data_IF_853006548452
#
_entry.id   IF_853006548452
#
_cell.length_a   1.000
_cell.length_b   1.000
_cell.length_c   1.000
_cell.angle_alpha   90.00
_cell.angle_beta   90.00
_cell.angle_gamma   90.00
#
_symmetry.space_group_name_H-M   'P 1'
#
loop_
_entity.id
_entity.type
_entity.pdbx_description
1 polymer ?
#
# COMPACT_ATOMS: atom_id res chain seq x y z
N UNK A 1 -0.30 4.79 -13.92
CA UNK A 1 -1.47 3.69 -13.84
C UNK A 1 -0.75 2.50 -12.78
N UNK A 2 -0.96 1.80 -12.28
CA UNK A 2 -0.66 0.49 -11.03
C UNK A 2 -1.49 -0.44 -11.48
N UNK A 3 -0.36 -1.75 -11.71
CA UNK A 3 -0.78 -3.11 -12.17
C UNK A 3 -1.10 -3.84 -10.96
N UNK A 4 -2.20 -4.86 -10.67
CA UNK A 4 -2.54 -5.77 -9.64
C UNK A 4 -2.25 -6.68 -10.20
N UNK A 5 -1.01 -7.40 -9.30
CA UNK A 5 -0.65 -8.75 -9.86
C UNK A 5 -0.74 -9.67 -8.51
N UNK A 6 -1.91 -10.77 -8.84
CA UNK A 6 -1.97 -12.27 -7.69
C UNK A 6 -0.80 -13.14 -7.80
N UNK A 7 0.19 -12.90 -6.61
CA UNK A 7 0.97 -14.18 -6.65
C UNK A 7 0.68 -15.63 -5.91
N UNK A 8 -0.89 -15.56 -4.98
CA UNK A 8 -1.59 -16.40 -4.62
C UNK A 8 -2.84 -16.00 -4.31
N UNK A 9 -3.54 -16.78 -3.74
CA UNK A 9 -5.22 -16.56 -3.53
C UNK A 9 -5.37 -15.11 -2.34
N UNK A 10 -4.41 -14.42 -2.15
CA UNK A 10 -4.19 -14.17 -0.75
C UNK A 10 -3.03 -12.86 -0.35
N UNK A 11 -2.43 -13.24 -2.04
CA UNK A 11 -1.17 -12.33 -1.96
C UNK A 11 -1.38 -11.84 -3.07
N UNK A 12 -1.30 -10.48 -3.13
CA UNK A 12 -1.02 -9.23 -4.00
C UNK A 12 -0.21 -8.38 -4.06
N UNK A 13 0.69 -8.04 -5.52
CA UNK A 13 1.76 -7.05 -5.34
C UNK A 13 1.13 -6.28 -6.65
N UNK A 14 1.67 -4.63 -6.14
CA UNK A 14 1.57 -3.36 -6.80
C UNK A 14 2.88 -2.94 -7.44
N UNK A 15 2.37 -2.42 -8.72
CA UNK A 15 3.42 -2.60 -9.57
C UNK A 15 3.15 -1.30 -10.47
N UNK A 16 4.34 -0.20 -10.84
CA UNK A 16 3.99 1.00 -11.32
C UNK A 16 4.30 0.92 -13.02
N UNK A 17 3.37 0.79 -13.71
CA UNK A 17 3.92 0.66 -15.33
C UNK A 17 4.68 1.42 -15.56
N UNK A 18 5.62 2.49 -15.21
CA UNK A 18 6.64 3.64 -15.87
C UNK A 18 7.99 2.84 -15.21
N UNK A 19 7.80 2.28 -14.56
CA UNK A 19 9.42 1.78 -13.25
C UNK A 19 9.62 0.32 -14.15
N UNK A 20 10.58 0.65 -14.90
CA UNK A 20 11.60 -0.56 -15.73
C UNK A 20 13.24 -0.26 -14.59
N UNK A 21 13.32 -1.60 -13.70
CA UNK A 21 12.97 -2.58 -14.00
C UNK A 21 12.36 -3.10 -12.98
N UNK A 22 11.26 -3.69 -13.30
CA UNK A 22 10.18 -5.39 -12.30
C UNK A 22 10.09 -5.21 -11.21
N UNK A 23 10.49 -4.14 -9.90
CA UNK A 23 10.11 -4.03 -8.40
C UNK A 23 8.40 -3.80 -8.11
N UNK A 24 8.23 -4.40 -7.64
CA UNK A 24 6.85 -4.24 -6.93
C UNK A 24 7.12 -3.30 -5.84
N UNK A 25 6.10 -2.38 -6.01
CA UNK A 25 6.51 -1.06 -5.16
C UNK A 25 5.52 -1.11 -3.72
N UNK A 26 4.40 -2.21 -3.04
CA UNK A 26 3.71 -2.50 -2.47
C UNK A 26 3.12 -3.48 -2.56
N UNK A 27 3.07 -4.83 -1.61
CA UNK A 27 2.45 -6.15 -1.30
C UNK A 27 1.08 -6.06 -0.66
N UNK A 28 -0.47 -6.54 -1.02
CA UNK A 28 -1.55 -6.63 -0.06
C UNK A 28 -1.49 -8.48 0.36
N UNK A 29 -2.00 -8.17 1.35
CA UNK A 29 -2.20 -9.79 1.97
C UNK A 29 -3.63 -9.72 2.40
N UNK A 30 -4.37 -10.57 2.23
CA UNK A 30 -5.89 -10.22 2.39
C UNK A 30 -5.80 -11.78 3.57
N UNK A 31 -6.54 -11.29 4.53
CA UNK A 31 -6.59 -12.11 5.68
C UNK A 31 -8.35 -11.97 5.61
N UNK A 32 -9.71 -13.04 5.86
CA UNK A 32 -10.36 -13.12 6.30
C UNK A 32 -10.45 -12.86 7.42
N UNK A 33 -11.55 -12.56 8.71
CA UNK A 33 -11.56 -12.39 9.89
C UNK A 33 -13.07 -12.74 10.40
N UNK A 34 -13.20 -13.70 11.42
CA UNK A 34 -14.93 -13.90 11.79
C UNK A 34 -15.79 -13.29 11.84
N UNK A 35 -16.46 -13.45 10.64
CA UNK A 35 -17.58 -12.62 11.28
C UNK A 35 -17.29 -11.51 9.41
N UNK A 36 -18.46 -9.96 9.45
CA UNK A 36 -18.16 -9.40 7.97
C UNK A 36 -17.09 -8.63 8.10
N UNK A 37 -15.94 -9.13 8.04
CA UNK A 37 -14.94 -7.95 7.99
C UNK A 37 -13.46 -8.44 7.35
N UNK A 38 -13.12 -8.03 5.91
CA UNK A 38 -11.91 -8.67 5.18
C UNK A 38 -11.05 -7.17 5.97
N UNK A 39 -9.69 -8.16 6.49
CA UNK A 39 -8.58 -7.10 6.41
C UNK A 39 -7.51 -7.57 5.25
N UNK A 40 -7.11 -6.55 5.26
CA UNK A 40 -5.65 -6.17 4.16
C UNK A 40 -4.91 -5.68 4.59
N UNK A 41 -3.55 -6.17 5.05
CA UNK A 41 -2.23 -5.37 5.19
C UNK A 41 -1.41 -5.01 4.17
N UNK A 42 -1.30 -4.01 3.90
CA UNK A 42 -0.33 -3.24 2.83
C UNK A 42 1.08 -3.20 3.51
N UNK A 43 2.26 -3.45 2.87
CA UNK A 43 3.38 -3.48 3.03
C UNK A 43 3.71 -2.21 1.95
N UNK A 44 4.23 -1.01 1.96
CA UNK A 44 4.83 -0.23 0.71
C UNK A 44 6.20 -0.23 0.79
N UNK A 45 7.26 -0.30 0.07
CA UNK A 45 8.39 0.18 -0.51
C UNK A 45 8.38 1.65 -0.73
N UNK A 46 8.86 2.63 0.06
CA UNK A 46 8.81 4.31 0.18
C UNK A 46 10.04 4.32 -0.53
N UNK A 47 11.21 3.65 -0.97
CA UNK A 47 12.37 3.41 -1.96
C UNK A 47 12.23 3.50 -3.65
N UNK A 48 10.89 2.77 -3.62
CA UNK A 48 10.29 2.57 -5.00
C UNK A 48 9.34 3.82 -5.29
N UNK A 49 8.88 4.83 -4.46
CA UNK A 49 7.83 5.64 -4.76
C UNK A 49 8.47 7.32 -5.27
N UNK A 50 8.54 7.77 -6.54
CA UNK A 50 9.28 9.03 -6.99
C UNK A 50 8.84 10.29 -6.36
N UNK A 51 7.61 10.05 -6.03
CA UNK A 51 7.28 11.65 -5.59
C UNK A 51 5.74 11.30 -4.75
N UNK A 52 5.15 12.29 -4.30
CA UNK A 52 3.90 12.28 -3.73
C UNK A 52 2.93 12.01 -4.72
N UNK A 53 2.73 12.54 -5.79
CA UNK A 53 1.66 11.72 -6.91
C UNK A 53 1.39 10.32 -7.08
N UNK A 54 2.70 10.10 -7.19
CA UNK A 54 3.02 8.24 -7.61
C UNK A 54 2.34 7.64 -6.09
N UNK A 55 2.72 8.52 -5.10
CA UNK A 55 1.79 8.02 -3.52
C UNK A 55 0.16 7.82 -3.66
N UNK A 56 0.05 8.79 -3.98
CA UNK A 56 -1.54 9.08 -4.10
C UNK A 56 -2.37 8.29 -4.81
N UNK A 57 -1.55 7.61 -6.11
CA UNK A 57 -2.16 6.89 -6.93
C UNK A 57 -2.15 5.80 -6.62
N UNK A 58 -1.01 5.17 -5.74
CA UNK A 58 -0.99 4.11 -5.36
C UNK A 58 -1.48 3.45 -4.29
N UNK A 59 -2.42 4.46 -3.28
CA UNK A 59 -3.27 4.47 -2.35
C UNK A 59 -4.70 4.93 -2.87
N UNK A 60 -4.78 5.10 -3.77
CA UNK A 60 -6.17 4.71 -4.35
C UNK A 60 -6.43 3.54 -5.17
N UNK A 61 -5.22 2.92 -5.86
CA UNK A 61 -5.41 1.55 -6.03
C UNK A 61 -5.23 0.87 -5.49
N UNK A 62 -4.68 0.59 -4.20
CA UNK A 62 -5.17 -0.27 -2.79
C UNK A 62 -6.28 0.21 -2.49
N UNK A 63 -6.76 1.45 -2.22
CA UNK A 63 -8.22 1.39 -2.06
C UNK A 63 -9.37 0.94 -2.91
N UNK A 64 -9.17 0.74 -4.07
CA UNK A 64 -10.16 0.64 -5.33
C UNK A 64 -9.83 -0.84 -5.36
N UNK A 65 -8.77 -2.08 -5.29
CA UNK A 65 -8.27 -3.46 -4.78
C UNK A 65 -9.08 -3.64 -3.72
N UNK A 66 -8.89 -3.07 -2.71
CA UNK A 66 -10.01 -3.17 -1.54
C UNK A 66 -11.22 -3.34 -1.35
N UNK A 67 -11.75 -2.26 -2.21
CA UNK A 67 -13.39 -2.37 -2.24
C UNK A 67 -13.81 -3.72 -3.16
N UNK A 68 -13.25 -3.79 -4.36
CA UNK A 68 -13.13 -5.51 -5.25
C UNK A 68 -13.30 -6.56 -4.20
N UNK A 69 -12.11 -6.34 -3.26
CA UNK A 69 -11.65 -7.62 -2.63
C UNK A 69 -12.93 -7.92 -1.94
N UNK A 70 -13.48 -6.71 -1.03
CA UNK A 70 -14.59 -6.79 -0.44
C UNK A 70 -15.77 -7.27 -1.20
N UNK A 71 -16.30 -6.86 -1.89
CA UNK A 71 -17.16 -7.41 -2.89
C UNK A 71 -16.95 -9.07 -3.64
N UNK A 72 -16.04 -9.11 -3.43
CA UNK A 72 -15.45 -10.54 -4.20
C UNK A 72 -15.94 -11.50 -3.12
N UNK A 73 -15.21 -11.23 -1.74
CA UNK A 73 -15.19 -12.24 -0.52
C UNK A 73 -16.77 -11.85 0.32
N UNK A 74 -17.73 -11.56 -0.42
CA UNK A 74 -19.36 -10.98 0.46
C UNK A 74 -19.24 -10.31 1.18
N UNK A 75 -18.09 -9.67 2.08
CA UNK A 75 -18.02 -8.55 3.03
C UNK A 75 -18.73 -7.66 3.05
N UNK A 76 -18.46 -6.67 4.01
CA UNK A 76 -19.55 -5.28 4.37
C UNK A 76 -18.45 -4.20 4.88
N UNK A 77 -17.08 -4.68 5.61
CA UNK A 77 -16.43 -4.14 6.19
C UNK A 77 -14.93 -4.57 5.82
N UNK A 78 -14.10 -3.34 5.57
CA UNK A 78 -12.89 -3.55 5.43
C UNK A 78 -11.61 -2.73 6.04
N UNK A 79 -10.69 -3.76 6.58
CA UNK A 79 -9.90 -2.68 7.03
C UNK A 79 -8.03 -2.95 6.62
N UNK A 80 -8.13 -1.72 6.42
CA UNK A 80 -6.88 -1.47 5.38
C UNK A 80 -5.38 -1.27 6.59
N UNK A 81 -4.37 -2.08 6.62
CA UNK A 81 -3.00 -1.84 7.63
C UNK A 81 -1.80 -1.62 6.68
N UNK A 82 -1.42 -0.35 6.39
CA UNK A 82 -0.41 -0.17 6.15
C UNK A 82 0.66 -0.05 7.09
N UNK A 83 1.99 -1.04 6.37
CA UNK A 83 3.26 -0.47 6.65
C UNK A 83 4.45 -0.02 5.70
N UNK A 84 4.75 1.19 6.18
CA UNK A 84 5.33 1.97 4.78
C UNK A 84 6.98 2.12 5.22
N UNK A 85 8.08 1.58 4.91
CA UNK A 85 9.19 1.30 4.90
C UNK A 85 9.83 1.98 3.57
N UNK A 86 11.36 2.34 4.12
CA UNK A 86 11.89 2.86 3.06
C UNK A 86 13.04 4.29 3.20
N UNK A 87 13.60 4.46 2.24
CA UNK A 87 14.25 5.30 2.09
C UNK A 87 13.81 6.63 1.55
N UNK A 88 13.52 7.95 1.66
CA UNK A 88 12.94 8.94 0.99
C UNK A 88 13.56 9.81 0.60
N UNK A 89 14.81 9.94 -0.23
CA UNK A 89 15.62 10.78 -0.73
C UNK A 89 15.42 11.08 -1.60
N UNK A 90 15.11 12.66 -2.20
CA UNK A 90 14.51 13.00 -2.76
C UNK A 90 13.31 12.74 -3.15
N UNK A 91 12.07 12.35 -2.51
CA UNK A 91 11.06 13.07 -2.16
C UNK A 91 10.07 13.78 -1.37
N UNK A 92 10.08 14.75 -2.10
CA UNK A 92 9.56 16.15 -1.28
C UNK A 92 8.18 16.37 -1.43
N UNK A 93 7.28 16.07 -0.05
CA UNK A 93 6.11 16.07 0.16
C UNK A 93 5.59 15.19 0.25
N UNK A 94 5.98 13.84 0.82
CA UNK A 94 5.13 12.82 1.46
C UNK A 94 5.01 13.11 2.58
N UNK A 95 4.15 12.61 3.11
CA UNK A 95 3.63 13.32 4.62
C UNK A 95 3.71 12.19 5.57
N UNK A 96 5.16 11.24 5.79
CA UNK A 96 4.86 9.81 6.62
C UNK A 96 6.13 10.38 7.55
N UNK A 97 5.81 9.93 9.01
CA UNK A 97 6.95 9.63 9.92
C UNK A 97 8.13 9.33 9.55
N UNK A 98 9.32 10.27 9.54
CA UNK A 98 10.60 9.74 8.89
C UNK A 98 11.80 10.80 10.04
N UNK A 99 12.98 9.66 10.06
CA UNK A 99 13.69 10.25 10.88
C UNK A 99 14.81 10.26 10.19
N UNK A 100 15.79 11.45 10.22
CA UNK A 100 16.68 11.61 9.51
C UNK A 100 18.18 11.23 9.79
N UNK A 101 18.91 10.55 9.49
CA UNK A 101 20.54 10.12 9.70
C UNK A 101 20.97 10.99 9.59
N UNK A 102 22.45 10.70 10.31
CA UNK A 102 23.72 11.29 9.86
C UNK A 102 24.24 11.38 8.56
N UNK A 103 23.89 10.83 7.49
CA UNK A 103 24.04 11.30 5.84
C UNK A 103 23.43 12.10 5.33
N UNK A 104 22.46 12.48 6.05
CA UNK A 104 21.38 13.72 5.17
C UNK A 104 19.98 12.62 4.52
N UNK A 105 20.15 11.40 5.00
CA UNK A 105 19.07 10.07 3.96
C UNK A 105 18.14 10.66 4.98
N UNK A 106 16.50 10.59 4.48
CA UNK A 106 15.50 10.58 5.52
C UNK A 106 14.84 9.02 5.33
N UNK A 107 15.15 8.13 6.69
CA UNK A 107 14.19 6.60 6.92
C UNK A 107 12.69 6.89 7.22
N UNK A 108 11.98 6.87 6.47
CA UNK A 108 10.50 6.32 6.51
C UNK A 108 10.02 5.00 7.38
N UNK A 109 9.44 4.95 8.49
CA UNK A 109 8.68 3.89 9.62
C UNK A 109 7.44 4.29 9.56
N UNK A 110 6.59 3.93 9.26
CA UNK A 110 5.10 4.63 9.77
C UNK A 110 3.80 3.41 9.73
N UNK A 111 3.37 3.00 10.69
CA UNK A 111 1.86 2.63 10.16
C UNK A 111 0.77 2.75 10.67
N UNK A 112 -0.52 2.84 9.70
CA UNK A 112 -1.32 3.09 10.35
C UNK A 112 -2.60 2.44 9.56
N UNK A 113 -4.03 2.50 9.92
CA UNK A 113 -5.04 2.00 9.94
C UNK A 113 -6.20 2.84 9.14
N UNK A 114 -7.04 2.07 8.25
CA UNK A 114 -7.78 2.84 7.35
C UNK A 114 -9.01 1.73 7.24
N UNK A 115 -10.33 2.18 7.80
CA UNK A 115 -11.55 1.51 7.92
C UNK A 115 -11.95 1.87 6.90
N UNK A 116 -13.00 1.02 6.30
CA UNK A 116 -14.25 0.85 5.28
C UNK A 116 -15.03 0.36 5.02
N UNK A 117 -16.51 1.28 5.32
CA UNK A 117 -17.65 0.33 5.11
C UNK A 117 -17.93 0.27 3.60
N UNK A 118 -18.49 -0.40 3.18
CA UNK A 118 -19.73 -0.71 1.72
C UNK A 118 -20.84 -0.56 2.68
N UNK A 119 -21.25 0.88 1.70
CA UNK A 119 -22.68 1.20 2.48
C UNK A 119 -23.35 0.72 1.27
#
# INVERSE_FOLDING_TARGET
MWNVIPLTSTLFVFQSEHDYPQDWTASANITETAGNRLNVKIDICLTLIRDKEAYEQLLDAIRHFADQQVKHFGKTDCLLQYQCTGILDGVAGIDIPSIEGTDGSRLAHAFYTEQRMSG
#
